data_IF_253002247050
#
_entry.id   IF_253002247050
#
_cell.length_a   1.000
_cell.length_b   1.000
_cell.length_c   1.000
_cell.angle_alpha   90.00
_cell.angle_beta   90.00
_cell.angle_gamma   90.00
#
_symmetry.space_group_name_H-M   'P 1'
#
loop_
_entity.id
_entity.type
_entity.pdbx_description
1 polymer ?
#
# COMPACT_ATOMS: atom_id res chain seq x y z
N UNK A 1 2.21 -22.32 15.53
CA UNK A 1 0.79 -21.97 14.66
C UNK A 1 0.55 -20.65 14.30
N UNK A 2 0.90 -20.83 12.66
CA UNK A 2 1.02 -19.20 12.54
C UNK A 2 -0.49 -18.45 11.60
N UNK A 3 -0.53 -17.07 12.60
CA UNK A 3 -1.52 -16.73 12.33
C UNK A 3 -1.68 -16.80 11.04
N UNK A 4 -3.05 -16.98 10.85
CA UNK A 4 -3.60 -16.63 9.10
C UNK A 4 -4.16 -15.56 9.29
N UNK A 5 -3.07 -14.48 8.52
CA UNK A 5 -3.39 -13.15 8.18
C UNK A 5 -4.66 -13.18 6.91
N UNK A 6 -5.73 -12.75 8.01
CA UNK A 6 -7.35 -12.56 6.82
C UNK A 6 -6.66 -11.71 6.10
N UNK A 7 -6.40 -12.00 5.09
CA UNK A 7 -5.76 -11.26 3.78
C UNK A 7 -6.83 -10.52 2.67
N UNK A 8 -7.78 -10.19 3.90
CA UNK A 8 -8.86 -9.23 2.91
C UNK A 8 -8.29 -8.23 2.08
N UNK A 9 -9.26 -7.97 0.88
CA UNK A 9 -8.39 -7.32 -0.18
C UNK A 9 -8.76 -5.77 0.34
N UNK A 10 -7.90 -4.67 0.19
CA UNK A 10 -8.04 -3.44 0.37
C UNK A 10 -8.46 -2.75 -1.03
N UNK A 11 -9.06 -1.39 -1.06
CA UNK A 11 -9.75 -0.80 -2.30
C UNK A 11 -8.76 0.41 -2.29
N UNK A 12 -8.01 0.50 -3.18
CA UNK A 12 -7.21 1.70 -3.55
C UNK A 12 -7.80 2.58 -4.48
N UNK A 13 -7.71 4.08 -4.08
CA UNK A 13 -8.07 5.28 -4.95
C UNK A 13 -7.11 6.17 -5.16
N UNK A 14 -7.24 6.61 -6.39
CA UNK A 14 -6.55 8.13 -6.81
C UNK A 14 -7.15 9.40 -5.36
N UNK A 15 -5.71 9.51 -4.48
CA UNK A 15 -6.20 10.56 -3.68
C UNK A 15 -6.52 12.21 -4.33
N UNK A 16 -6.51 12.36 -5.16
CA UNK A 16 -6.73 13.48 -5.75
C UNK A 16 -8.18 13.88 -6.49
N UNK A 17 -8.34 12.49 -7.36
CA UNK A 17 -10.04 12.57 -7.93
C UNK A 17 -10.85 11.11 -7.31
N UNK A 18 -10.57 10.61 -6.49
CA UNK A 18 -11.52 9.21 -5.82
C UNK A 18 -11.39 8.35 -6.52
N UNK A 19 -10.81 8.32 -8.19
CA UNK A 19 -10.92 6.94 -8.68
C UNK A 19 -10.63 5.78 -8.20
N UNK A 20 -11.29 4.86 -8.08
CA UNK A 20 -10.83 3.41 -8.04
C UNK A 20 -9.46 2.89 -9.32
N UNK A 21 -8.57 2.68 -8.55
CA UNK A 21 -7.42 2.25 -9.46
C UNK A 21 -6.87 0.60 -9.22
N UNK A 22 -6.75 0.29 -7.95
CA UNK A 22 -6.77 -1.66 -7.48
C UNK A 22 -7.63 -1.89 -6.33
N UNK A 23 -7.51 -3.05 -6.31
CA UNK A 23 -7.59 -3.66 -5.15
C UNK A 23 -5.77 -4.58 -4.67
N UNK A 24 -5.56 -4.24 -3.22
CA UNK A 24 -4.33 -4.72 -3.19
C UNK A 24 -4.87 -5.62 -1.75
N UNK A 25 -3.66 -6.39 -1.08
CA UNK A 25 -3.58 -7.61 0.16
C UNK A 25 -2.28 -7.29 0.77
N UNK A 26 -2.41 -6.52 1.38
CA UNK A 26 -1.61 -5.95 2.70
C UNK A 26 -0.53 -7.27 3.28
N UNK A 27 0.61 -7.66 3.16
CA UNK A 27 1.39 -8.46 3.69
C UNK A 27 1.84 -8.10 5.20
N UNK A 28 2.20 -8.51 5.59
CA UNK A 28 2.02 -7.71 7.30
C UNK A 28 3.35 -7.32 8.29
N UNK A 29 4.64 -7.15 7.01
CA UNK A 29 5.73 -6.69 7.40
C UNK A 29 5.60 -5.43 7.50
N UNK A 30 5.68 -4.61 8.63
CA UNK A 30 6.17 -3.42 8.73
C UNK A 30 7.77 -3.22 8.96
N UNK A 31 7.94 -2.78 7.62
CA UNK A 31 9.17 -1.92 7.74
C UNK A 31 9.15 -0.84 8.01
N UNK A 32 9.69 -0.35 9.15
CA UNK A 32 9.94 0.75 9.46
C UNK A 32 11.76 1.46 9.51
N UNK A 33 11.19 2.78 8.48
CA UNK A 33 12.35 3.32 7.80
C UNK A 33 12.71 4.19 9.40
N UNK A 34 13.83 3.77 9.76
CA UNK A 34 14.60 4.20 10.75
C UNK A 34 15.17 5.58 10.54
N UNK A 35 14.79 6.65 10.91
CA UNK A 35 15.31 8.39 10.49
C UNK A 35 15.15 9.16 11.56
N UNK A 36 15.81 9.72 11.71
CA UNK A 36 16.28 10.80 13.13
C UNK A 36 15.37 11.67 13.23
N UNK A 37 13.89 11.57 12.85
CA UNK A 37 12.77 12.48 12.95
C UNK A 37 11.88 11.59 13.38
N UNK A 38 11.39 10.80 13.50
CA UNK A 38 10.30 9.77 14.42
C UNK A 38 9.42 9.28 13.71
N UNK A 39 8.40 8.58 13.92
CA UNK A 39 7.71 7.11 13.49
C UNK A 39 6.50 7.44 12.66
N UNK A 40 6.72 8.52 11.63
CA UNK A 40 5.43 8.96 10.62
C UNK A 40 5.84 7.65 9.49
N UNK A 41 5.01 6.79 8.67
CA UNK A 41 5.38 5.88 7.29
C UNK A 41 6.06 4.71 7.41
N UNK A 42 4.71 3.79 8.51
CA UNK A 42 4.98 2.76 8.83
C UNK A 42 4.68 1.88 7.02
N UNK A 43 6.29 1.13 6.85
CA UNK A 43 5.97 0.61 5.10
C UNK A 43 5.27 -0.65 5.28
N UNK A 44 4.87 -1.03 4.20
CA UNK A 44 4.16 -2.25 4.05
C UNK A 44 4.25 -2.87 2.72
N UNK A 45 4.23 -4.09 2.80
CA UNK A 45 4.48 -5.04 1.39
C UNK A 45 2.80 -5.21 0.96
N UNK A 46 2.66 -5.28 -0.19
CA UNK A 46 1.45 -5.80 -0.75
C UNK A 46 1.49 -6.48 -1.74
N UNK A 47 0.40 -6.86 -2.54
CA UNK A 47 0.22 -7.78 -3.48
C UNK A 47 -1.13 -7.25 -4.23
N UNK A 48 -1.01 -6.58 -5.66
CA UNK A 48 -2.14 -6.16 -6.50
C UNK A 48 -2.68 -7.82 -6.80
N UNK A 49 -4.07 -7.49 -6.47
CA UNK A 49 -5.04 -8.97 -6.58
C UNK A 49 -6.16 -8.44 -7.99
N UNK A 50 -6.11 -7.28 -8.25
CA UNK A 50 -6.78 -6.50 -9.43
C UNK A 50 -6.22 -5.39 -9.68
N UNK A 51 -6.29 -4.36 -11.07
CA UNK A 51 -6.09 -3.48 -11.40
C UNK A 51 -4.36 -2.89 -11.72
N UNK A 52 -4.00 -1.74 -11.74
CA UNK A 52 -2.70 -1.55 -11.71
C UNK A 52 -2.44 0.00 -10.93
N UNK A 53 -1.37 -0.06 -10.18
CA UNK A 53 -0.48 0.84 -9.79
C UNK A 53 1.01 1.51 -10.54
N UNK A 54 1.40 1.09 -11.42
CA UNK A 54 2.29 1.42 -11.90
C UNK A 54 2.66 3.05 -11.76
N UNK A 55 1.27 3.40 -12.80
CA UNK A 55 2.03 5.62 -12.89
C UNK A 55 1.79 6.27 -11.83
N UNK A 56 1.24 5.27 -10.62
CA UNK A 56 1.37 6.18 -9.03
C UNK A 56 2.12 5.46 -8.21
N UNK A 57 3.21 4.57 -9.00
CA UNK A 57 4.49 3.88 -8.16
C UNK A 57 5.34 4.76 -8.34
N UNK A 58 5.78 5.21 -9.75
CA UNK A 58 6.72 5.55 -10.41
C UNK A 58 6.64 7.29 -10.04
N UNK A 59 5.18 7.96 -10.36
CA UNK A 59 5.12 9.34 -10.07
C UNK A 59 4.86 9.47 -8.11
N UNK A 60 5.49 8.80 -7.36
CA UNK A 60 4.67 8.54 -5.60
C UNK A 60 3.81 9.40 -4.92
N UNK A 61 2.68 9.35 -6.06
CA UNK A 61 0.92 10.03 -5.71
C UNK A 61 1.17 9.46 -4.29
N UNK A 62 -0.01 10.64 -3.76
CA UNK A 62 -1.20 10.12 -2.63
C UNK A 62 -2.25 9.26 -3.35
N UNK A 63 -2.65 8.72 -2.33
CA UNK A 63 -3.59 7.57 -2.37
C UNK A 63 -4.60 7.37 -1.51
N UNK A 64 -5.89 6.53 -1.45
CA UNK A 64 -6.71 6.43 -0.42
C UNK A 64 -6.68 5.43 -0.48
N UNK A 65 -6.48 4.69 1.11
CA UNK A 65 -7.09 3.23 1.30
C UNK A 65 -8.07 2.97 1.70
N UNK A 66 -8.79 1.83 1.36
CA UNK A 66 -10.38 2.02 2.37
C UNK A 66 -10.17 0.19 2.38
N UNK A 67 -10.25 -0.04 3.74
CA UNK A 67 -10.44 -1.42 3.97
C UNK A 67 -11.67 -2.19 3.89
N UNK A 68 -12.36 -3.68 3.81
CA UNK A 68 -13.52 -4.00 4.05
C UNK A 68 -14.66 -3.04 5.26
N UNK A 69 -13.76 -3.09 6.17
CA UNK A 69 -14.67 -2.71 7.49
C UNK A 69 -15.29 -1.03 7.10
N UNK A 70 -14.34 -0.51 6.15
CA UNK A 70 -14.75 1.09 6.02
C UNK A 70 -13.76 1.93 6.38
N UNK A 71 -13.01 1.54 7.07
CA UNK A 71 -11.72 2.37 7.30
C UNK A 71 -10.71 3.32 6.04
N UNK A 72 -10.57 4.50 6.62
CA UNK A 72 -10.06 4.94 5.00
C UNK A 72 -8.39 5.39 5.61
N UNK A 73 -7.37 5.42 5.14
CA UNK A 73 -5.82 5.74 5.57
C UNK A 73 -5.26 6.56 4.03
N UNK A 74 -5.22 7.65 4.51
CA UNK A 74 -4.00 7.75 3.21
C UNK A 74 -2.64 7.51 3.25
N UNK A 75 -2.18 7.17 2.14
CA UNK A 75 -0.55 6.69 1.61
C UNK A 75 0.00 7.06 0.53
N UNK A 76 0.86 6.41 0.58
CA UNK A 76 2.13 6.79 -1.03
C UNK A 76 2.74 5.41 -1.09
N UNK A 77 2.63 5.32 -2.51
CA UNK A 77 3.72 3.92 -2.58
C UNK A 77 5.01 4.06 -2.52
N UNK A 78 5.74 3.65 -2.61
CA UNK A 78 7.21 3.84 -2.70
C UNK A 78 7.92 2.14 -4.11
N UNK A 79 7.98 2.41 -4.86
CA UNK A 79 9.09 1.42 -5.64
C UNK A 79 10.40 1.31 -5.47
N UNK A 80 10.59 0.51 -4.76
CA UNK A 80 11.86 -0.23 -4.31
C UNK A 80 12.28 -1.27 -5.78
N UNK A 81 13.30 -0.85 -6.86
CA UNK A 81 13.03 -1.92 -7.85
C UNK A 81 12.68 -3.42 -7.37
N UNK A 82 12.03 -3.88 -8.13
CA UNK A 82 11.15 -5.27 -8.08
C UNK A 82 11.53 -5.73 -8.84
N UNK A 83 12.09 -7.48 -9.17
CA UNK A 83 11.72 -8.11 -10.12
C UNK A 83 10.57 -8.55 -10.70
N UNK A 84 10.22 -9.54 -11.32
CA UNK A 84 9.22 -9.81 -12.47
C UNK A 84 7.84 -10.31 -11.72
N UNK A 85 8.04 -10.19 -10.15
CA UNK A 85 7.09 -10.88 -9.42
C UNK A 85 6.79 -10.06 -8.58
N UNK A 86 5.91 -8.70 -8.82
CA UNK A 86 5.98 -7.62 -8.21
C UNK A 86 5.51 -7.34 -7.03
N UNK A 87 6.69 -7.01 -5.75
CA UNK A 87 6.03 -6.53 -4.38
C UNK A 87 6.42 -4.92 -4.12
N UNK A 88 5.34 -4.44 -4.08
CA UNK A 88 5.82 -2.99 -3.82
C UNK A 88 5.14 -2.87 -2.04
N UNK A 89 5.86 -1.47 -1.48
CA UNK A 89 5.33 -0.95 -0.20
C UNK A 89 4.51 0.21 -0.63
N UNK A 90 4.00 0.48 0.44
CA UNK A 90 2.98 1.41 1.09
C UNK A 90 3.40 2.31 2.04
N UNK A 91 3.67 3.31 2.00
CA UNK A 91 4.08 4.12 3.21
C UNK A 91 2.25 4.92 3.70
N UNK A 92 2.22 4.51 4.97
CA UNK A 92 0.32 5.10 5.54
C UNK A 92 1.21 6.89 5.80
N UNK A 93 0.53 7.66 5.97
CA UNK A 93 0.70 9.19 6.17
C UNK A 93 -0.08 9.49 7.43
#
# INVERSE_FOLDING_TARGET
MGDQQNNTPAVIYDGTNGKQIANIILNGYNISAGGPLGKTGAMRSFRVVDGDLWDHWNESKLLMIRSEDGRVADGRVAALPAEEDSFGLIEFL
#
